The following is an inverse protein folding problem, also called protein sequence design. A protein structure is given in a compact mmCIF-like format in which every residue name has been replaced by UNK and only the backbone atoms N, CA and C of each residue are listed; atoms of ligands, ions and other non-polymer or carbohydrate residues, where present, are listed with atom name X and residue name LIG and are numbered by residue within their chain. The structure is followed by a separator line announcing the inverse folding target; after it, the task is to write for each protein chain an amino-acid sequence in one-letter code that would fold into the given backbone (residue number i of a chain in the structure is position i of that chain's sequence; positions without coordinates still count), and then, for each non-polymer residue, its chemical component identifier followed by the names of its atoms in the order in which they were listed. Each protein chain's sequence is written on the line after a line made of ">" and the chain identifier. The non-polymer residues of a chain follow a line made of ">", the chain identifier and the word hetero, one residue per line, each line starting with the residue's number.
data_IF_369872126432
#
_entry.id   IF_369872126432
#
_cell.length_a   1.000
_cell.length_b   1.000
_cell.length_c   1.000
_cell.angle_alpha   90.00
_cell.angle_beta   90.00
_cell.angle_gamma   90.00
#
_symmetry.space_group_name_H-M   'P 1'
#
loop_
_entity.id
_entity.type
_entity.pdbx_description
1 polymer ?
#
# COMPACT_ATOMS: atom_id res chain seq x y z
N UNK A 1 7.02 -25.30 44.42
CA UNK A 1 7.42 -26.07 43.18
C UNK A 1 6.33 -26.34 42.14
N UNK A 2 6.21 -25.24 41.64
CA UNK A 2 6.06 -25.15 40.37
C UNK A 2 5.10 -26.17 39.97
N UNK A 3 4.59 -25.59 37.85
CA UNK A 3 4.41 -24.27 37.59
C UNK A 3 2.69 -24.16 37.06
N UNK A 4 2.23 -23.18 37.31
CA UNK A 4 0.61 -22.65 36.56
C UNK A 4 0.93 -23.19 35.22
N UNK A 5 0.03 -24.01 34.63
CA UNK A 5 -0.17 -23.99 33.46
C UNK A 5 -2.07 -23.10 32.93
N UNK A 6 -1.08 -21.98 32.12
CA UNK A 6 -1.59 -20.80 32.06
C UNK A 6 -3.17 -21.27 31.24
N UNK A 7 -4.21 -21.75 31.40
CA UNK A 7 -5.18 -21.90 30.81
C UNK A 7 -5.96 -20.40 30.94
N UNK A 8 -6.00 -19.63 29.39
CA UNK A 8 -7.12 -18.74 28.97
C UNK A 8 -6.45 -19.24 27.61
N UNK A 9 -7.69 -19.83 26.55
CA UNK A 9 -8.23 -19.64 25.77
C UNK A 9 -8.68 -18.18 25.46
N UNK A 10 -7.69 -17.65 24.24
CA UNK A 10 -8.03 -16.27 23.63
C UNK A 10 -9.13 -16.71 23.03
N UNK A 11 -10.47 -16.66 23.51
CA UNK A 11 -11.85 -16.27 23.25
C UNK A 11 -12.06 -14.81 23.55
N UNK A 12 -11.29 -13.91 22.97
CA UNK A 12 -11.81 -12.63 23.18
C UNK A 12 -12.76 -12.09 21.90
N UNK A 13 -13.86 -12.66 21.85
CA UNK A 13 -15.16 -12.34 20.99
C UNK A 13 -15.47 -10.94 20.77
N UNK A 14 -14.70 -10.00 20.94
CA UNK A 14 -14.48 -8.33 20.94
C UNK A 14 -14.12 -8.64 19.36
N UNK A 15 -15.23 -8.60 18.45
CA UNK A 15 -15.17 -7.78 17.06
C UNK A 15 -15.31 -6.80 17.18
N UNK A 16 -14.44 -5.73 17.91
CA UNK A 16 -14.34 -4.56 17.37
C UNK A 16 -14.78 -4.12 16.43
N UNK A 17 -15.35 -3.71 15.54
CA UNK A 17 -15.56 -3.22 14.46
C UNK A 17 -14.69 -2.88 13.39
N UNK A 18 -12.97 -3.34 13.50
CA UNK A 18 -11.76 -2.55 12.55
C UNK A 18 -12.91 -1.93 11.23
N UNK A 19 -12.98 -0.41 11.57
CA UNK A 19 -13.13 0.81 10.59
C UNK A 19 -12.33 0.10 9.58
N UNK A 20 -12.16 -0.47 8.65
CA UNK A 20 -11.43 -1.06 7.45
C UNK A 20 -11.95 0.19 6.45
N UNK A 21 -11.07 1.37 6.62
CA UNK A 21 -10.74 2.22 5.87
C UNK A 21 -10.42 1.92 4.46
N UNK A 22 -11.77 1.67 3.63
CA UNK A 22 -11.82 1.79 1.91
C UNK A 22 -11.36 2.74 1.49
N UNK A 23 -10.10 2.75 1.14
CA UNK A 23 -9.67 3.64 -0.09
C UNK A 23 -9.58 3.98 -1.02
N UNK A 24 -11.08 4.50 -1.77
CA UNK A 24 -10.92 4.54 -3.15
C UNK A 24 -9.76 5.32 -4.04
N UNK A 25 -9.25 4.45 -4.97
CA UNK A 25 -8.14 5.25 -6.05
C UNK A 25 -8.56 4.98 -7.18
N UNK A 26 -8.14 5.95 -8.18
CA UNK A 26 -8.41 5.75 -9.65
C UNK A 26 -7.56 4.56 -9.95
N UNK A 27 -8.41 4.07 -11.21
CA UNK A 27 -7.86 3.31 -12.32
C UNK A 27 -6.68 2.60 -11.89
N UNK A 28 -5.91 2.28 -11.96
CA UNK A 28 -4.94 1.26 -11.72
C UNK A 28 -3.79 1.46 -10.38
N UNK A 29 -4.66 2.00 -9.82
CA UNK A 29 -4.39 2.68 -9.11
C UNK A 29 -3.87 1.86 -7.34
N UNK A 30 -3.14 1.66 -6.81
CA UNK A 30 -2.89 1.01 -5.01
C UNK A 30 -3.24 1.76 -3.84
N UNK A 31 -3.60 1.66 -3.20
CA UNK A 31 -3.59 2.52 -1.79
C UNK A 31 -2.28 2.10 -0.94
N UNK A 32 -1.27 2.59 -0.67
CA UNK A 32 -0.16 1.94 -0.38
C UNK A 32 -0.34 2.42 1.44
N UNK A 33 0.15 2.35 2.26
CA UNK A 33 0.35 2.67 3.60
C UNK A 33 1.58 3.36 3.90
N UNK A 34 2.30 2.69 2.85
CA UNK A 34 3.94 3.18 2.84
C UNK A 34 3.97 3.65 1.76
N UNK A 35 3.76 4.61 1.10
CA UNK A 35 3.85 4.70 -0.45
C UNK A 35 5.36 5.70 -0.73
N UNK A 36 5.68 6.23 -2.36
CA UNK A 36 6.89 6.08 -2.75
C UNK A 36 6.49 6.93 -3.54
N UNK A 37 7.85 7.42 -4.47
CA UNK A 37 7.55 8.46 -5.62
C UNK A 37 7.60 7.73 -6.89
N UNK A 38 6.36 7.98 -7.77
CA UNK A 38 6.47 6.96 -9.18
C UNK A 38 7.37 7.24 -9.92
N UNK A 39 7.21 6.88 -11.07
CA UNK A 39 7.95 7.19 -12.27
C UNK A 39 6.91 7.45 -13.26
N UNK A 40 7.13 7.78 -14.62
CA UNK A 40 6.33 8.16 -15.52
C UNK A 40 6.88 7.60 -16.90
N UNK A 41 5.68 7.51 -17.86
CA UNK A 41 5.89 6.82 -19.43
C UNK A 41 6.80 7.51 -19.86
N UNK A 42 7.53 7.03 -20.73
CA UNK A 42 8.58 7.21 -21.53
C UNK A 42 9.66 8.03 -20.67
N UNK A 43 9.89 8.59 -19.85
CA UNK A 43 11.10 9.09 -19.16
C UNK A 43 11.94 7.67 -18.17
N UNK A 44 13.28 7.43 -18.15
CA UNK A 44 13.83 6.81 -17.58
C UNK A 44 13.81 6.85 -15.54
N UNK A 45 13.98 5.89 -15.50
CA UNK A 45 13.68 5.63 -14.21
C UNK A 45 14.43 6.48 -13.30
N UNK A 46 13.81 7.08 -12.31
CA UNK A 46 14.63 8.35 -11.68
C UNK A 46 15.77 7.16 -10.66
N UNK A 47 16.38 7.34 -10.42
CA UNK A 47 17.71 6.53 -9.60
C UNK A 47 17.32 7.85 -8.08
N UNK A 48 16.79 7.20 -7.57
CA UNK A 48 16.65 7.68 -5.96
C UNK A 48 16.30 7.22 -4.97
N UNK A 49 16.70 7.21 -3.63
CA UNK A 49 16.46 6.64 -2.73
C UNK A 49 14.78 6.79 -2.73
N UNK A 50 13.61 5.68 -1.89
CA UNK A 50 12.16 6.05 -1.90
C UNK A 50 11.79 5.62 -0.94
N UNK A 51 12.12 7.16 0.04
CA UNK A 51 11.58 6.97 1.33
C UNK A 51 10.03 6.49 1.47
N UNK A 52 10.16 6.23 2.20
CA UNK A 52 8.25 5.66 2.65
C UNK A 52 7.56 7.28 2.76
N UNK A 53 6.83 7.27 2.27
CA UNK A 53 5.78 8.45 2.35
C UNK A 53 4.23 8.09 2.77
N UNK A 54 3.68 9.22 3.15
CA UNK A 54 2.32 8.72 4.10
C UNK A 54 1.53 7.93 3.09
N UNK A 55 0.53 7.25 3.53
CA UNK A 55 -0.65 7.16 2.93
C UNK A 55 -1.28 7.22 1.63
N UNK A 56 -1.16 6.84 0.68
CA UNK A 56 -2.00 7.33 -0.44
C UNK A 56 -2.35 6.30 -1.81
N UNK A 57 -3.00 6.51 -2.46
CA UNK A 57 -2.90 5.20 -4.06
C UNK A 57 -1.95 5.63 -4.48
N UNK A 58 -1.15 4.56 -5.37
CA UNK A 58 0.02 4.83 -5.92
C UNK A 58 0.04 3.79 -7.57
N UNK A 59 0.37 4.11 -8.29
CA UNK A 59 0.72 3.70 -9.49
C UNK A 59 1.52 2.73 -9.62
N UNK A 60 1.41 1.32 -9.36
CA UNK A 60 2.62 0.26 -9.38
C UNK A 60 3.63 -0.18 -10.17
N UNK A 61 4.58 0.99 -10.34
CA UNK A 61 5.46 0.86 -11.34
C UNK A 61 6.50 -0.94 -11.45
N UNK A 62 6.57 -1.41 -10.38
CA UNK A 62 6.55 -2.75 -10.88
C UNK A 62 5.96 -3.50 -11.44
N UNK A 63 4.55 -3.30 -11.48
CA UNK A 63 3.23 -3.98 -12.60
C UNK A 63 3.23 -3.39 -13.65
N UNK A 64 4.65 -2.85 -14.16
CA UNK A 64 4.47 -2.16 -15.96
C UNK A 64 3.45 -0.62 -15.81
N UNK A 65 2.96 -0.33 -14.48
CA UNK A 65 2.50 1.11 -14.56
C UNK A 65 2.96 2.32 -14.46
N UNK A 66 2.93 3.45 -15.07
CA UNK A 66 3.26 4.48 -14.31
C UNK A 66 2.49 5.71 -15.12
N UNK A 67 3.18 6.95 -14.47
CA UNK A 67 1.50 8.26 -14.73
C UNK A 67 1.86 8.61 -16.06
N UNK A 68 1.27 8.61 -16.59
CA UNK A 68 1.41 9.68 -18.02
C UNK A 68 1.51 11.10 -17.86
N UNK A 69 1.62 12.12 -18.44
CA UNK A 69 1.88 13.77 -18.55
C UNK A 69 0.40 14.06 -18.10
N UNK A 70 -0.57 13.52 -18.45
CA UNK A 70 -2.19 14.18 -17.64
C UNK A 70 -1.78 13.45 -16.05
N UNK A 71 -0.75 12.60 -15.69
CA UNK A 71 -1.01 11.89 -14.34
C UNK A 71 -1.85 10.99 -14.36
N UNK A 72 -2.58 10.25 -15.34
CA UNK A 72 -3.02 8.77 -15.13
C UNK A 72 -2.16 7.98 -15.10
N UNK A 73 -2.75 7.03 -14.15
CA UNK A 73 -1.51 5.70 -13.98
C UNK A 73 -2.17 4.85 -15.21
N UNK A 74 -1.15 4.23 -16.36
CA UNK A 74 -1.44 3.75 -17.35
C UNK A 74 -0.27 2.56 -17.36
N UNK A 75 -0.52 1.04 -17.89
CA UNK A 75 0.37 0.74 -18.28
C UNK A 75 1.47 1.55 -19.72
N UNK A 76 2.74 1.37 -19.32
CA UNK A 76 3.24 2.15 -20.38
C UNK A 76 4.25 0.49 -20.86
N UNK A 77 4.08 -0.05 -22.17
CA UNK A 77 4.01 -1.44 -22.89
C UNK A 77 4.91 -0.06 -23.85
#
# INVERSE_FOLDING_TARGET
>A
MVYALGDTAYDDDTIEDEVIEHHECAANEVWMECSSSEDECGKPPKARIRPCQPGRCQCPSHKGFKRNEKGDCIECT
#
